data_IF_269658022658
#
_entry.id   IF_269658022658
#
_cell.length_a   1.000
_cell.length_b   1.000
_cell.length_c   1.000
_cell.angle_alpha   90.00
_cell.angle_beta   90.00
_cell.angle_gamma   90.00
#
_symmetry.space_group_name_H-M   'P 1'
#
loop_
_entity.id
_entity.type
_entity.pdbx_description
1 polymer ?
#
# COMPACT_ATOMS: atom_id res chain seq x y z
N UNK A 1 4.18 1.06 70.74
CA UNK A 1 4.68 1.77 69.56
C UNK A 1 3.61 0.91 68.76
N UNK A 2 3.00 1.84 67.85
CA UNK A 2 1.90 1.46 67.02
C UNK A 2 2.74 1.57 65.33
N UNK A 3 2.84 0.74 64.75
CA UNK A 3 3.46 0.78 63.69
C UNK A 3 2.05 1.39 62.32
N UNK A 4 2.52 2.66 61.60
CA UNK A 4 2.19 3.50 60.69
C UNK A 4 1.82 2.36 59.74
N UNK A 5 1.16 2.28 59.40
CA UNK A 5 1.00 1.64 57.51
C UNK A 5 0.73 2.67 56.39
N UNK A 6 2.08 1.80 55.90
CA UNK A 6 2.35 2.89 54.36
C UNK A 6 0.83 2.99 53.82
N UNK A 7 0.50 4.27 53.42
CA UNK A 7 -0.78 5.03 52.76
C UNK A 7 -0.35 4.33 50.99
N UNK A 8 -1.13 3.50 50.66
CA UNK A 8 -1.25 2.87 49.02
C UNK A 8 -1.25 4.40 48.52
N UNK A 9 -0.41 4.36 47.67
CA UNK A 9 -0.24 5.72 46.79
C UNK A 9 -1.08 5.29 45.33
N UNK A 10 -1.87 6.27 45.46
CA UNK A 10 -3.32 6.90 44.34
C UNK A 10 -2.70 5.95 42.93
N UNK A 11 -3.36 5.76 42.10
CA UNK A 11 -2.50 5.64 40.38
C UNK A 11 -2.52 7.05 39.66
N UNK A 12 -1.59 7.59 39.26
CA UNK A 12 -1.68 8.65 38.66
C UNK A 12 -2.29 8.43 37.12
N UNK A 13 -3.33 8.71 37.04
CA UNK A 13 -3.90 8.42 35.70
C UNK A 13 -3.22 9.75 35.08
N UNK A 14 -2.40 9.27 34.28
CA UNK A 14 -1.91 9.76 33.35
C UNK A 14 -3.31 9.35 31.92
N UNK A 15 -3.35 11.16 31.77
CA UNK A 15 -4.59 11.28 30.54
C UNK A 15 -3.89 10.48 29.05
N UNK A 16 -3.80 9.39 28.91
CA UNK A 16 -3.81 8.59 27.96
C UNK A 16 -4.48 9.18 26.34
N UNK A 17 -5.84 9.67 26.77
CA UNK A 17 -6.61 9.95 25.72
C UNK A 17 -6.12 11.52 24.95
N UNK A 18 -4.96 12.45 25.19
CA UNK A 18 -4.58 13.08 24.45
C UNK A 18 -3.39 13.06 23.60
N UNK A 19 -2.83 11.80 24.34
CA UNK A 19 -1.66 10.96 23.05
C UNK A 19 -2.64 10.70 21.48
N UNK A 20 -3.16 9.53 22.02
CA UNK A 20 -4.53 9.38 20.88
C UNK A 20 -4.44 9.50 20.04
N UNK A 21 -5.30 11.21 20.62
CA UNK A 21 -6.29 12.40 19.96
C UNK A 21 -4.99 13.04 19.08
N UNK A 22 -4.13 13.18 19.30
CA UNK A 22 -2.75 14.16 18.52
C UNK A 22 -2.51 13.05 17.61
N UNK A 23 -1.92 11.92 17.90
CA UNK A 23 -1.62 10.80 17.23
C UNK A 23 -2.84 10.44 15.69
N UNK A 24 -4.31 10.40 16.13
CA UNK A 24 -4.88 10.73 15.16
C UNK A 24 -5.17 11.69 14.29
N UNK A 25 -4.97 12.97 14.87
CA UNK A 25 -5.23 14.35 14.55
C UNK A 25 -4.19 14.53 12.80
N UNK A 26 -2.69 14.19 13.48
CA UNK A 26 -1.74 13.61 13.01
C UNK A 26 -1.57 12.92 12.14
N UNK A 27 -2.11 11.56 11.87
CA UNK A 27 -2.46 10.88 10.74
C UNK A 27 -3.48 11.43 9.76
N UNK A 28 -4.49 11.60 10.07
CA UNK A 28 -5.68 12.69 9.50
C UNK A 28 -5.10 13.99 8.32
N UNK A 29 -4.66 14.72 9.30
CA UNK A 29 -3.31 15.86 8.50
C UNK A 29 -2.40 15.19 7.51
N UNK A 30 -1.25 14.04 8.15
CA UNK A 30 -0.71 13.39 6.89
C UNK A 30 -1.38 12.93 5.61
N UNK A 31 -2.22 11.82 5.94
CA UNK A 31 -3.11 11.17 4.78
C UNK A 31 -4.18 12.28 4.17
N UNK A 32 -4.34 13.87 4.22
CA UNK A 32 -4.88 14.65 3.52
C UNK A 32 -4.14 15.26 3.33
N UNK A 33 -2.93 15.83 2.94
CA UNK A 33 -1.55 16.17 2.30
C UNK A 33 -0.86 14.94 1.24
N UNK A 34 -0.91 13.86 1.88
CA UNK A 34 -0.35 13.02 0.54
C UNK A 34 -1.84 12.83 -0.28
N UNK A 35 -2.79 12.79 0.04
CA UNK A 35 -3.78 12.67 -0.69
C UNK A 35 -3.93 14.11 -1.76
N UNK A 36 -3.96 15.02 -1.34
CA UNK A 36 -3.86 16.67 -2.43
C UNK A 36 -2.40 16.69 -3.13
N UNK A 37 -1.16 15.81 -2.46
CA UNK A 37 -0.31 15.89 -3.64
C UNK A 37 -0.51 14.72 -4.65
N UNK A 38 -1.04 13.50 -4.54
CA UNK A 38 -1.40 12.34 -5.24
C UNK A 38 -2.47 13.08 -6.44
N UNK A 39 -3.74 13.50 -6.08
CA UNK A 39 -4.68 14.66 -6.67
C UNK A 39 -4.00 15.56 -7.91
N UNK A 40 -2.97 16.45 -7.23
CA UNK A 40 -1.97 17.52 -8.10
C UNK A 40 -1.07 16.24 -9.06
N UNK A 41 -0.66 15.60 -8.91
CA UNK A 41 0.26 14.66 -9.90
C UNK A 41 -0.54 14.28 -11.22
N UNK A 42 -2.11 13.56 -10.68
CA UNK A 42 -2.97 13.06 -11.12
C UNK A 42 -3.59 14.04 -12.39
N UNK A 43 -3.93 15.44 -11.88
CA UNK A 43 -4.08 16.61 -12.60
C UNK A 43 -3.49 17.47 -13.72
N UNK A 44 -1.88 16.95 -13.45
CA UNK A 44 -0.75 17.32 -13.90
C UNK A 44 -0.15 16.64 -15.31
N UNK A 45 -1.13 15.30 -15.07
CA UNK A 45 -0.71 14.48 -15.93
C UNK A 45 -1.73 13.81 -16.73
N UNK A 46 -2.08 14.47 -18.20
CA UNK A 46 -3.27 14.42 -18.92
C UNK A 46 -3.23 13.48 -19.81
N UNK A 47 -1.45 12.91 -19.76
CA UNK A 47 -1.62 11.76 -20.54
C UNK A 47 -2.18 10.45 -20.29
N UNK A 48 -2.25 9.77 -19.03
CA UNK A 48 -2.98 8.50 -18.60
C UNK A 48 -4.44 9.20 -17.84
N UNK A 49 -5.61 8.22 -18.22
CA UNK A 49 -6.52 8.09 -17.43
C UNK A 49 -6.45 7.56 -16.22
N UNK A 50 -6.25 8.02 -15.25
CA UNK A 50 -6.43 7.29 -14.14
C UNK A 50 -7.87 6.87 -13.45
N UNK A 51 -7.97 6.00 -12.91
CA UNK A 51 -9.10 5.55 -12.25
C UNK A 51 -8.90 5.33 -10.73
N UNK A 52 -10.10 5.87 -9.87
CA UNK A 52 -9.81 6.11 -8.21
C UNK A 52 -9.92 4.57 -8.22
N UNK A 53 -9.53 3.70 -7.22
CA UNK A 53 -9.87 2.14 -6.77
C UNK A 53 -10.89 2.39 -5.36
N UNK A 54 -11.66 1.70 -5.17
CA UNK A 54 -12.86 1.49 -4.10
C UNK A 54 -11.67 1.09 -3.12
N UNK A 55 -10.34 0.91 -2.95
CA UNK A 55 -9.44 0.84 -2.09
C UNK A 55 -8.78 1.63 -1.58
N UNK A 56 -9.15 3.21 -2.63
CA UNK A 56 -7.83 3.71 -1.80
C UNK A 56 -6.50 3.98 -2.34
N UNK A 57 -6.61 4.03 -3.49
CA UNK A 57 -5.44 3.78 -4.11
C UNK A 57 -6.03 4.85 -5.74
N UNK A 58 -5.13 5.07 -6.75
CA UNK A 58 -5.54 5.39 -7.88
C UNK A 58 -4.26 4.03 -8.63
N UNK A 59 -5.19 4.02 -10.21
CA UNK A 59 -4.15 3.66 -10.91
C UNK A 59 -4.59 3.70 -12.63
N UNK A 60 -3.97 3.34 -13.54
CA UNK A 60 -3.90 3.69 -15.02
C UNK A 60 -3.68 2.23 -15.58
N UNK A 61 -4.03 1.52 -16.41
CA UNK A 61 -3.88 0.54 -17.60
C UNK A 61 -2.59 1.44 -18.75
N UNK A 62 -1.12 0.47 -18.68
CA UNK A 62 -0.62 0.56 -19.74
C UNK A 62 -0.84 -0.03 -20.63
N UNK A 63 -1.38 -1.53 -20.27
CA UNK A 63 -1.44 -2.40 -21.36
C UNK A 63 -3.12 -3.27 -21.01
N UNK A 64 -4.00 -3.11 -21.38
CA UNK A 64 -5.28 -3.71 -20.90
C UNK A 64 -5.56 -4.84 -22.01
N UNK A 65 -6.12 -6.44 -21.71
CA UNK A 65 -6.20 -7.23 -22.43
C UNK A 65 -8.51 -6.90 -22.45
N UNK A 66 -8.46 -8.22 -23.66
CA UNK A 66 -10.45 -7.93 -23.17
C UNK A 66 -10.77 -7.90 -21.76
N UNK A 67 -11.84 -7.11 -21.78
CA UNK A 67 -12.92 -7.49 -20.59
C UNK A 67 -13.41 -8.82 -20.26
N UNK A 68 -12.99 -9.92 -20.95
CA UNK A 68 -13.61 -11.22 -20.53
C UNK A 68 -12.11 -11.93 -19.64
N UNK A 69 -11.11 -11.16 -19.35
CA UNK A 69 -10.26 -11.96 -18.94
C UNK A 69 -10.20 -12.55 -17.52
N UNK A 70 -10.19 -13.61 -17.11
CA UNK A 70 -10.11 -13.72 -15.97
C UNK A 70 -9.08 -12.78 -14.70
N UNK A 71 -9.81 -12.56 -13.65
CA UNK A 71 -9.52 -11.90 -12.61
C UNK A 71 -8.63 -12.91 -11.55
N UNK A 72 -7.88 -12.44 -10.80
CA UNK A 72 -7.26 -13.54 -9.69
C UNK A 72 -8.35 -13.65 -8.79
N UNK A 73 -8.00 -14.58 -8.08
CA UNK A 73 -9.67 -15.07 -7.03
C UNK A 73 -8.08 -16.06 -5.64
N UNK A 74 -8.81 -15.99 -4.34
CA UNK A 74 -8.14 -16.25 -3.53
C UNK A 74 -7.26 -17.74 -3.73
N UNK A 75 -6.14 -18.00 -3.24
CA UNK A 75 -5.61 -18.81 -3.78
C UNK A 75 -4.54 -19.10 -5.29
N UNK A 76 -5.21 -17.86 -5.97
CA UNK A 76 -4.69 -18.43 -7.48
C UNK A 76 -2.98 -18.14 -7.33
N UNK A 77 -2.20 -18.54 -7.84
CA UNK A 77 -0.37 -17.84 -8.00
C UNK A 77 -0.26 -17.35 -9.47
N UNK A 78 -0.14 -15.96 -8.38
CA UNK A 78 0.24 -15.03 -9.90
C UNK A 78 1.54 -14.88 -9.89
N UNK A 79 1.68 -15.28 -11.22
CA UNK A 79 3.30 -14.24 -11.45
C UNK A 79 3.24 -13.24 -12.10
N UNK A 80 4.22 -12.31 -11.76
CA UNK A 80 4.08 -10.86 -12.21
C UNK A 80 5.88 -10.34 -11.78
N UNK A 81 5.65 -9.19 -12.69
CA UNK A 81 6.72 -7.99 -12.14
C UNK A 81 6.30 -6.87 -11.64
N UNK A 82 7.19 -5.95 -10.83
CA UNK A 82 6.60 -4.94 -10.63
C UNK A 82 8.35 -4.25 -10.53
N UNK A 83 8.33 -2.52 -10.41
CA UNK A 83 8.99 -2.17 -9.97
C UNK A 83 8.34 -0.61 -8.48
N UNK A 84 9.20 -0.36 -7.85
CA UNK A 84 8.55 0.76 -6.70
C UNK A 84 9.95 1.93 -7.34
N UNK A 85 8.91 2.86 -7.17
CA UNK A 85 9.63 4.35 -7.20
C UNK A 85 8.91 5.22 -5.86
N UNK A 86 9.63 6.28 -6.17
CA UNK A 86 8.81 7.28 -5.40
C UNK A 86 7.88 8.16 -5.85
N UNK A 87 7.00 8.78 -5.38
CA UNK A 87 6.03 10.04 -5.83
C UNK A 87 6.47 10.79 -6.82
N UNK A 88 8.04 11.14 -6.38
CA UNK A 88 8.96 12.45 -8.00
C UNK A 88 9.34 11.50 -9.05
N UNK A 89 8.91 10.18 -9.00
CA UNK A 89 9.32 9.47 -10.47
C UNK A 89 10.62 8.14 -9.65
N UNK A 90 11.73 8.71 -9.19
CA UNK A 90 12.80 7.95 -8.69
C UNK A 90 12.21 6.91 -8.07
N UNK A 91 13.46 5.63 -9.36
CA UNK A 91 13.69 4.65 -8.62
C UNK A 91 14.22 4.05 -7.27
N UNK A 92 13.27 3.49 -6.52
CA UNK A 92 13.29 2.76 -5.11
C UNK A 92 13.88 1.24 -5.41
N UNK A 93 13.57 0.95 -5.69
CA UNK A 93 13.54 -0.99 -6.07
C UNK A 93 13.41 -0.82 -7.75
N UNK A 94 14.30 -1.14 -8.47
CA UNK A 94 14.06 -1.85 -9.88
C UNK A 94 13.24 -2.91 -10.29
N UNK A 95 12.81 -3.44 -11.39
CA UNK A 95 12.38 -4.79 -11.78
C UNK A 95 13.20 -5.94 -11.34
N UNK A 96 14.76 -5.66 -12.07
CA UNK A 96 15.48 -6.51 -11.89
C UNK A 96 16.17 -6.52 -10.80
N UNK A 97 16.33 -5.84 -9.17
CA UNK A 97 16.06 -5.89 -7.96
C UNK A 97 15.20 -6.86 -7.08
N UNK A 98 14.16 -6.54 -7.75
CA UNK A 98 13.09 -7.03 -7.06
C UNK A 98 12.95 -9.02 -7.75
N UNK A 99 13.39 -8.83 -9.19
CA UNK A 99 13.03 -10.42 -9.86
C UNK A 99 11.63 -10.17 -10.04
N UNK A 100 11.39 -11.43 -10.58
CA UNK A 100 10.14 -12.07 -10.86
C UNK A 100 9.38 -12.87 -9.50
N UNK A 101 8.37 -12.32 -9.36
CA UNK A 101 7.43 -12.95 -7.93
C UNK A 101 6.45 -14.15 -8.17
N UNK A 102 6.30 -14.54 -7.72
CA UNK A 102 5.20 -15.83 -7.57
C UNK A 102 4.13 -15.84 -6.49
N UNK A 103 3.30 -15.13 -6.40
CA UNK A 103 2.32 -14.59 -5.25
C UNK A 103 1.33 -15.37 -5.02
N UNK A 104 1.05 -16.02 -3.70
CA UNK A 104 -0.39 -16.95 -3.50
C UNK A 104 -1.69 -16.08 -2.67
N UNK A 105 -2.17 -15.54 -3.73
CA UNK A 105 -3.29 -14.64 -3.51
C UNK A 105 -3.76 -14.92 -1.95
N UNK A 106 -3.73 -13.75 -1.21
CA UNK A 106 -4.30 -13.63 -0.37
C UNK A 106 -3.98 -15.12 0.92
N UNK A 107 -2.94 -15.90 0.52
CA UNK A 107 -1.98 -16.60 1.26
C UNK A 107 -0.65 -16.24 1.81
N UNK A 108 -0.43 -15.31 1.39
CA UNK A 108 0.92 -14.73 1.53
C UNK A 108 0.98 -13.08 1.62
N UNK A 109 2.11 -13.04 2.48
CA UNK A 109 1.80 -11.35 3.02
C UNK A 109 2.99 -10.64 1.50
N UNK A 110 2.20 -9.24 1.37
CA UNK A 110 2.74 -8.28 0.77
C UNK A 110 1.79 -7.23 0.82
N UNK A 111 2.66 -6.43 1.20
CA UNK A 111 1.51 -5.05 1.27
C UNK A 111 0.19 -4.85 0.54
N UNK A 112 -0.21 -3.83 1.31
CA UNK A 112 -1.95 -4.53 0.94
C UNK A 112 -2.62 -3.76 -0.05
N UNK A 113 -2.05 -2.86 -0.49
CA UNK A 113 -1.98 -1.52 -2.21
C UNK A 113 -1.76 -2.46 -3.31
N UNK A 114 -0.48 -3.09 -2.79
CA UNK A 114 -0.83 -4.32 -4.14
C UNK A 114 -1.16 -5.58 -4.17
N UNK A 115 -1.09 -6.01 -2.62
CA UNK A 115 -2.35 -6.88 -2.74
C UNK A 115 -4.02 -6.76 -3.69
N UNK A 116 -3.93 -5.71 -3.26
CA UNK A 116 -5.58 -5.21 -4.21
C UNK A 116 -5.50 -4.91 -5.29
N UNK A 117 -4.21 -4.29 -5.88
CA UNK A 117 -3.95 -3.37 -7.28
C UNK A 117 -4.22 -4.96 -8.08
N UNK A 118 -3.39 -5.96 -7.36
CA UNK A 118 -3.29 -7.59 -8.18
C UNK A 118 -4.90 -8.23 -8.90
N UNK A 119 -5.42 -7.76 -7.68
CA UNK A 119 -7.06 -8.40 -8.29
C UNK A 119 -7.73 -7.53 -9.29
N UNK A 120 -6.89 -6.28 -9.66
CA UNK A 120 -7.68 -5.81 -10.51
C UNK A 120 -7.18 -5.83 -11.97
N UNK A 121 -5.86 -7.37 -12.04
CA UNK A 121 -5.35 -7.39 -13.68
C UNK A 121 -5.54 -8.72 -14.14
N UNK A 122 -5.56 -8.82 -15.00
CA UNK A 122 -5.57 -10.40 -15.85
C UNK A 122 -4.38 -10.45 -16.11
N UNK A 123 -4.04 -11.89 -16.51
CA UNK A 123 -2.80 -12.48 -16.96
C UNK A 123 -2.47 -11.44 -18.63
N UNK A 124 -1.25 -10.46 -18.70
CA UNK A 124 -0.73 -10.11 -19.80
C UNK A 124 -1.44 -8.53 -19.53
N UNK A 125 -1.82 -8.33 -18.73
CA UNK A 125 -2.05 -6.89 -18.34
C UNK A 125 -0.84 -5.98 -17.30
N UNK A 126 -0.84 -4.97 -17.75
CA UNK A 126 0.23 -3.71 -16.92
C UNK A 126 -0.48 -2.51 -16.69
N UNK A 127 -0.74 -2.10 -15.53
CA UNK A 127 -1.15 -1.38 -14.44
C UNK A 127 0.14 -0.43 -13.74
N UNK A 128 -0.10 0.73 -13.94
CA UNK A 128 0.77 1.83 -13.13
C UNK A 128 0.06 2.20 -11.60
N UNK A 129 0.56 1.81 -10.59
CA UNK A 129 -0.47 2.39 -9.45
C UNK A 129 0.09 3.03 -8.76
N UNK A 130 -0.79 4.19 -8.22
CA UNK A 130 0.00 5.52 -6.93
C UNK A 130 -0.81 5.37 -5.67
N UNK A 131 0.03 4.26 -4.99
CA UNK A 131 -0.58 4.25 -3.83
C UNK A 131 -0.27 5.60 -2.58
N UNK A 132 -0.85 6.01 -1.43
CA UNK A 132 -0.82 6.42 -0.31
C UNK A 132 0.32 5.56 0.79
N UNK A 133 0.55 6.41 1.24
CA UNK A 133 1.51 5.42 2.52
C UNK A 133 1.30 4.36 3.48
N UNK A 134 -0.21 4.71 3.89
CA UNK A 134 -0.76 3.70 4.31
C UNK A 134 -1.56 2.45 3.65
N UNK A 135 -1.71 2.45 2.58
CA UNK A 135 -1.75 0.90 1.38
C UNK A 135 -0.01 0.91 0.85
N UNK A 136 0.53 1.07 1.32
CA UNK A 136 2.08 0.82 0.87
C UNK A 136 2.89 0.19 2.45
N UNK A 137 3.66 1.06 2.89
CA UNK A 137 4.92 0.27 3.68
C UNK A 137 4.22 0.85 5.16
N UNK A 138 3.71 2.03 5.45
CA UNK A 138 2.99 3.06 6.14
C UNK A 138 4.10 3.27 7.08
N UNK A 139 3.83 3.56 8.29
CA UNK A 139 4.44 4.44 9.44
C UNK A 139 5.72 3.75 9.32
N UNK A 140 5.93 2.39 9.50
CA UNK A 140 7.35 1.61 9.57
C UNK A 140 7.99 1.51 8.64
N UNK A 141 7.77 1.97 7.08
CA UNK A 141 8.92 1.50 5.95
C UNK A 141 8.70 -0.02 6.04
N UNK A 142 9.88 -0.49 5.02
CA UNK A 142 10.35 -1.47 4.34
C UNK A 142 11.49 -1.85 5.39
N UNK A 143 12.20 -1.31 6.23
CA UNK A 143 13.37 -0.99 6.98
C UNK A 143 14.00 -1.32 6.24
N UNK A 144 14.48 -0.96 5.03
CA UNK A 144 15.70 -0.69 4.10
C UNK A 144 15.80 0.73 2.97
N UNK A 145 15.08 0.57 2.09
CA UNK A 145 15.10 2.17 1.51
C UNK A 145 13.59 2.91 1.73
N UNK A 146 13.00 1.87 1.78
CA UNK A 146 11.28 3.13 1.76
C UNK A 146 11.50 3.42 3.47
N UNK A 147 11.42 4.71 3.61
CA UNK A 147 11.15 5.21 4.50
C UNK A 147 9.96 5.28 5.27
N UNK A 148 9.38 6.05 6.51
CA UNK A 148 8.16 6.35 7.06
C UNK A 148 6.97 7.58 6.17
N UNK A 149 6.25 6.62 5.71
CA UNK A 149 4.86 7.54 5.77
C UNK A 149 5.07 7.90 3.93
N UNK A 150 5.91 6.87 3.16
CA UNK A 150 6.24 6.69 1.94
C UNK A 150 5.17 6.63 0.85
N UNK A 151 4.77 7.48 0.04
CA UNK A 151 3.52 7.27 -0.99
C UNK A 151 4.32 6.62 -2.13
N UNK A 152 3.94 5.50 -2.83
CA UNK A 152 4.44 5.18 -4.10
C UNK A 152 3.88 4.52 -5.17
N UNK A 153 5.13 4.77 -6.57
CA UNK A 153 4.74 4.40 -7.58
C UNK A 153 5.11 2.99 -7.90
N UNK A 154 3.97 2.41 -8.32
CA UNK A 154 4.09 1.04 -8.69
C UNK A 154 4.33 0.57 -10.21
N UNK A 155 4.81 -0.10 -11.21
CA UNK A 155 4.18 -0.27 -12.59
C UNK A 155 4.81 -1.99 -12.28
N UNK A 156 3.26 -2.39 -12.26
CA UNK A 156 2.84 -4.00 -12.01
C UNK A 156 2.63 -4.63 -13.39
N UNK A 157 3.23 -5.54 -14.01
CA UNK A 157 3.09 -6.57 -15.19
C UNK A 157 2.74 -8.25 -14.43
N UNK A 158 1.09 -8.10 -14.78
CA UNK A 158 0.92 -9.94 -14.28
C UNK A 158 1.38 -10.81 -15.80
N UNK A 159 2.31 -11.73 -15.59
CA UNK A 159 2.85 -12.58 -16.53
C UNK A 159 2.51 -13.58 -16.73
N UNK A 160 0.97 -14.44 -15.95
CA UNK A 160 0.54 -15.27 -15.76
C UNK A 160 -0.23 -15.66 -14.52
N UNK A 161 -1.35 -16.04 -14.63
CA UNK A 161 -2.23 -16.30 -13.29
C UNK A 161 -2.69 -18.20 -13.31
N UNK A 162 -2.30 -19.12 -12.66
CA UNK A 162 -2.72 -20.33 -12.14
C UNK A 162 -3.74 -20.56 -11.38
N UNK A 163 -4.83 -21.18 -11.52
CA UNK A 163 -5.88 -20.95 -10.61
C UNK A 163 -5.44 -22.08 -10.22
N UNK A 164 -6.29 -22.14 -8.61
CA UNK A 164 -6.01 -23.13 -7.61
C UNK A 164 -7.30 -23.98 -7.77
N UNK A 165 -6.56 -25.17 -8.21
CA UNK A 165 -7.44 -26.43 -8.31
C UNK A 165 -7.91 -26.88 -6.80
N UNK A 166 -8.99 -26.05 -6.41
CA UNK A 166 -9.99 -26.75 -5.25
C UNK A 166 -10.86 -28.13 -5.75
#
# INVERSE_FOLDING_TARGET
MGCKSPEARKPISVKTGSFIENSAERNISLNKKENELIEQIILNDSLNDYISSNYGFYYYFNTKVDSTSYLPQFGDIINFNYNIKSINGETIYSKDEIKTQNYAMDKEEIFTGLREGLKLLSEGETATFIFPSQKAFGYYGDENKIGTNIPLICKVSVNKITKNQQ
#
